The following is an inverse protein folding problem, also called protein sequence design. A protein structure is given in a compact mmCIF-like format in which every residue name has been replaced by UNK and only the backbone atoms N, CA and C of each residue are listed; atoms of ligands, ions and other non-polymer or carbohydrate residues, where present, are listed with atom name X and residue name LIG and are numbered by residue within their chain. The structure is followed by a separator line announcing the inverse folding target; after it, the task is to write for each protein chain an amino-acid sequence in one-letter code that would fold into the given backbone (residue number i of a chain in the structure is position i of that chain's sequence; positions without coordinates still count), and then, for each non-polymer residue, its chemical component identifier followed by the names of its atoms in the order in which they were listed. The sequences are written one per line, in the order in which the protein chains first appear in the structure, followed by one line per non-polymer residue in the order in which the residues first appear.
data_IF_737765821053
#
_entry.id   IF_737765821053
#
_cell.length_a   1.000
_cell.length_b   1.000
_cell.length_c   1.000
_cell.angle_alpha   90.00
_cell.angle_beta   90.00
_cell.angle_gamma   90.00
#
_symmetry.space_group_name_H-M   'P 1'
#
loop_
_entity.id
_entity.type
_entity.pdbx_description
1 polymer ?
#
# COMPACT_ATOMS: atom_id res chain seq x y z
N UNK A 1 -11.48 -13.66 -11.62
CA UNK A 1 -10.40 -13.04 -12.09
C UNK A 1 -10.89 -12.58 -13.75
N UNK A 2 -11.29 -13.77 -14.16
CA UNK A 2 -11.60 -13.11 -15.60
C UNK A 2 -12.21 -11.97 -15.87
N UNK A 3 -13.42 -11.78 -15.37
CA UNK A 3 -14.54 -11.07 -15.35
C UNK A 3 -13.82 -9.42 -15.11
N UNK A 4 -12.82 -9.64 -13.94
CA UNK A 4 -12.14 -8.62 -13.95
C UNK A 4 -11.22 -8.18 -14.53
N UNK A 5 -10.29 -9.56 -15.44
CA UNK A 5 -9.73 -8.79 -16.65
C UNK A 5 -10.38 -8.06 -17.38
N UNK A 6 -11.78 -8.55 -17.93
CA UNK A 6 -12.60 -7.95 -18.75
C UNK A 6 -12.98 -6.25 -18.64
N UNK A 7 -12.85 -6.18 -17.42
CA UNK A 7 -12.83 -4.64 -17.07
C UNK A 7 -11.61 -4.56 -16.87
N UNK A 8 -10.57 -4.72 -16.64
CA UNK A 8 -9.51 -3.97 -17.05
C UNK A 8 -8.95 -3.64 -18.32
N UNK A 9 -9.36 -4.68 -19.39
CA UNK A 9 -8.98 -4.84 -20.69
C UNK A 9 -9.72 -3.21 -21.18
N UNK A 10 -10.98 -2.94 -20.49
CA UNK A 10 -11.90 -1.86 -20.85
C UNK A 10 -11.75 -0.64 -20.14
N UNK A 11 -10.96 -0.40 -18.85
CA UNK A 11 -10.44 0.60 -18.51
C UNK A 11 -8.75 1.21 -18.28
N UNK A 12 -8.50 0.07 -18.64
CA UNK A 12 -6.50 0.67 -19.10
C UNK A 12 -6.44 1.33 -20.46
N UNK A 13 -5.82 2.01 -20.17
CA UNK A 13 -5.21 3.10 -21.54
C UNK A 13 -3.84 2.59 -21.83
N UNK A 14 -3.32 3.25 -23.10
CA UNK A 14 -1.54 3.35 -23.23
C UNK A 14 -1.35 4.98 -23.54
N UNK A 15 -0.74 5.07 -23.43
CA UNK A 15 0.73 6.28 -23.75
C UNK A 15 0.88 6.27 -25.08
N UNK A 16 1.38 7.21 -25.82
CA UNK A 16 1.90 7.93 -26.72
C UNK A 16 3.44 6.46 -26.95
N UNK A 17 3.96 6.57 -26.25
CA UNK A 17 4.71 5.07 -26.33
C UNK A 17 4.46 3.56 -26.01
N UNK A 18 2.91 3.12 -25.67
CA UNK A 18 1.88 2.39 -25.75
C UNK A 18 2.18 1.52 -24.42
N UNK A 19 2.92 1.63 -23.64
CA UNK A 19 2.56 1.84 -21.89
C UNK A 19 1.08 2.09 -21.84
N UNK A 20 1.40 1.02 -20.40
CA UNK A 20 -0.21 0.85 -19.87
C UNK A 20 0.09 1.86 -18.91
N UNK A 21 -1.60 2.38 -18.75
CA UNK A 21 -1.93 3.34 -18.13
C UNK A 21 -3.15 3.22 -17.38
N UNK A 22 -2.89 2.81 -15.39
CA UNK A 22 -4.14 2.74 -14.61
C UNK A 22 -4.39 4.02 -14.21
N UNK A 23 -5.26 4.67 -15.09
CA UNK A 23 -6.15 6.18 -15.23
C UNK A 23 -7.66 5.99 -15.10
N UNK A 24 -8.44 6.93 -13.96
CA UNK A 24 -7.70 6.88 -12.87
C UNK A 24 -7.24 6.26 -12.11
N UNK A 25 -6.06 6.37 -11.36
CA UNK A 25 -5.14 5.78 -10.32
C UNK A 25 -5.37 6.18 -9.11
N UNK A 26 -5.30 5.52 -7.60
CA UNK A 26 -5.18 5.92 -6.68
C UNK A 26 -4.02 5.11 -5.76
N UNK A 27 -3.38 5.28 -4.57
CA UNK A 27 -2.75 5.20 -3.49
C UNK A 27 -3.72 5.64 -1.98
N UNK A 28 -4.62 3.93 -1.95
CA UNK A 28 -5.61 4.58 -0.72
C UNK A 28 -4.93 5.53 0.21
N UNK A 29 -6.02 6.40 0.23
CA UNK A 29 -5.53 7.87 1.10
C UNK A 29 -4.42 8.50 1.76
N UNK A 30 -3.75 8.17 0.46
CA UNK A 30 -2.34 8.66 0.42
C UNK A 30 -2.23 9.84 -0.74
N UNK A 31 -1.33 10.69 -0.51
CA UNK A 31 -1.82 12.30 -2.02
C UNK A 31 -0.14 11.92 -2.04
N UNK A 32 0.10 12.43 -3.70
CA UNK A 32 1.78 13.22 -3.98
C UNK A 32 1.85 14.35 -2.79
N UNK A 33 3.06 14.23 -2.30
CA UNK A 33 3.51 15.62 -1.12
C UNK A 33 3.31 16.70 -1.90
N UNK A 34 3.77 17.31 -3.08
CA UNK A 34 3.21 18.47 -3.44
C UNK A 34 1.45 19.05 -3.71
N UNK A 35 0.66 17.85 -3.69
CA UNK A 35 -0.15 17.74 -3.70
C UNK A 35 -0.93 18.42 -2.41
N UNK A 36 -0.50 17.98 -1.23
CA UNK A 36 -0.34 18.34 0.19
C UNK A 36 0.10 19.87 0.76
N UNK A 37 0.24 20.83 0.09
CA UNK A 37 0.90 22.11 -0.09
C UNK A 37 -0.17 22.91 1.00
N UNK A 38 -0.25 23.28 1.70
CA UNK A 38 -0.88 24.31 2.89
C UNK A 38 -0.02 23.39 4.12
N UNK A 39 -0.65 24.85 5.20
CA UNK A 39 -0.95 24.72 6.59
C UNK A 39 -1.86 23.85 7.55
N UNK A 40 -1.59 22.73 6.79
CA UNK A 40 -2.87 21.89 7.74
C UNK A 40 -2.36 20.54 8.69
N UNK A 41 -2.82 20.53 9.38
CA UNK A 41 -2.51 19.63 10.70
C UNK A 41 -2.85 18.32 10.34
N UNK A 42 -1.58 17.93 9.98
CA UNK A 42 -1.46 16.25 9.94
C UNK A 42 -2.55 15.29 10.63
N UNK A 43 -2.42 16.12 12.37
CA UNK A 43 -3.16 14.62 13.33
C UNK A 43 -4.68 15.18 12.79
N UNK A 44 -5.09 15.94 12.01
CA UNK A 44 -6.74 15.87 11.64
C UNK A 44 -7.32 15.62 10.40
N UNK A 45 -6.30 15.19 9.56
CA UNK A 45 -6.68 15.00 8.10
C UNK A 45 -7.16 13.03 8.12
N UNK A 46 -8.24 12.90 8.16
CA UNK A 46 -8.65 11.69 7.86
C UNK A 46 -8.73 11.57 6.38
N UNK A 47 -9.23 12.41 5.37
CA UNK A 47 -8.62 12.51 4.16
C UNK A 47 -8.69 13.94 3.80
N UNK A 48 -7.68 14.46 2.82
CA UNK A 48 -7.13 15.63 1.96
C UNK A 48 -8.35 16.11 1.16
N UNK A 49 -9.29 15.03 0.08
CA UNK A 49 -9.65 14.72 -0.73
C UNK A 49 -8.20 13.79 -1.41
N UNK A 50 -8.49 12.49 -1.71
CA UNK A 50 -7.27 11.23 -2.41
C UNK A 50 -7.93 12.12 -3.85
N UNK A 51 -6.55 12.06 -4.37
CA UNK A 51 -6.35 13.15 -5.78
C UNK A 51 -6.13 11.82 -6.79
N UNK A 52 -7.03 12.11 -7.68
CA UNK A 52 -6.68 11.35 -8.73
C UNK A 52 -5.44 10.93 -9.40
N UNK A 53 -4.51 10.10 -9.30
CA UNK A 53 -3.44 9.95 -9.64
C UNK A 53 -3.39 9.10 -11.10
N UNK A 54 -2.29 8.96 -11.52
CA UNK A 54 -1.74 7.85 -12.78
C UNK A 54 -0.87 7.21 -12.44
N UNK A 55 -0.98 5.40 -12.07
CA UNK A 55 0.00 4.81 -12.11
C UNK A 55 0.04 4.91 -10.85
N UNK A 56 -0.14 4.41 -9.55
CA UNK A 56 0.12 4.20 -8.54
C UNK A 56 0.76 2.70 -8.23
N UNK A 57 1.56 2.52 -7.55
CA UNK A 57 2.21 1.32 -7.68
C UNK A 57 1.29 0.03 -7.24
N UNK A 58 0.11 0.58 -5.80
CA UNK A 58 -0.26 -0.43 -5.89
C UNK A 58 -1.21 -1.24 -7.25
N UNK A 59 -1.94 -0.22 -7.43
CA UNK A 59 -3.05 -0.23 -8.98
C UNK A 59 -1.72 -1.42 -10.07
N UNK A 60 -1.02 -0.74 -10.60
CA UNK A 60 0.04 -1.87 -11.08
C UNK A 60 0.24 -2.67 -10.73
N UNK A 61 0.48 -3.19 -9.27
CA UNK A 61 1.14 -4.54 -8.78
C UNK A 61 -0.19 -5.59 -8.36
N UNK A 62 -1.64 -4.90 -8.55
CA UNK A 62 -2.78 -5.51 -8.62
C UNK A 62 -3.14 -6.17 -10.33
N UNK A 63 -2.83 -5.21 -11.21
CA UNK A 63 -3.05 -5.72 -12.32
C UNK A 63 -1.89 -6.71 -12.93
N UNK A 64 -0.99 -6.24 -12.49
CA UNK A 64 0.58 -7.29 -12.78
C UNK A 64 -0.25 -8.77 -12.12
N UNK A 65 -0.13 -9.01 -10.58
CA UNK A 65 -0.75 -9.94 -10.22
C UNK A 65 -2.21 -10.49 -10.50
N UNK A 66 -3.36 -10.02 -11.07
CA UNK A 66 -4.32 -10.49 -11.62
C UNK A 66 -4.21 -11.30 -12.50
N UNK A 67 -3.64 -10.28 -13.90
CA UNK A 67 -3.48 -10.71 -15.34
C UNK A 67 -2.85 -11.66 -15.17
N UNK A 68 -1.45 -11.77 -14.66
CA UNK A 68 -0.53 -12.43 -14.77
C UNK A 68 -0.86 -13.89 -13.96
N UNK A 69 -1.57 -13.86 -12.82
CA UNK A 69 -2.13 -14.97 -11.84
C UNK A 69 -3.37 -15.71 -12.85
N UNK A 70 -3.55 -15.30 -13.69
CA UNK A 70 -4.93 -15.24 -14.47
C UNK A 70 -4.48 -16.27 -15.85
N UNK A 71 -3.09 -15.91 -16.47
CA UNK A 71 -2.30 -16.42 -17.41
C UNK A 71 -2.18 -17.81 -16.85
N UNK A 72 -1.13 -17.92 -15.64
CA UNK A 72 -0.54 -18.73 -14.97
C UNK A 72 -1.78 -20.14 -14.85
N UNK A 73 -3.26 -19.86 -14.16
CA UNK A 73 -4.00 -20.70 -14.45
C UNK A 73 -4.38 -21.30 -15.50
N UNK A 74 -4.89 -20.82 -16.65
CA UNK A 74 -4.77 -21.03 -18.10
C UNK A 74 -4.47 -22.19 -18.51
N UNK A 75 -2.70 -21.90 -17.98
CA UNK A 75 -1.36 -23.05 -18.92
C UNK A 75 -1.74 -23.78 -17.70
N UNK A 76 -1.83 -23.23 -16.45
CA UNK A 76 -1.90 -24.91 -15.49
C UNK A 76 -3.18 -25.96 -15.57
N UNK A 77 -4.16 -25.09 -16.14
CA UNK A 77 -5.71 -25.87 -16.64
C UNK A 77 -5.77 -26.36 -17.88
N UNK A 78 -4.31 -25.99 -18.30
CA UNK A 78 -4.83 -26.40 -20.00
C UNK A 78 -5.88 -25.67 -20.84
N UNK A 79 -6.51 -24.68 -20.42
CA UNK A 79 -7.55 -24.04 -20.77
C UNK A 79 -6.92 -23.36 -22.47
N UNK A 80 -7.71 -22.62 -23.81
CA UNK A 80 -7.78 -22.44 -24.68
C UNK A 80 -7.18 -21.28 -24.42
N UNK A 81 -6.05 -20.99 -25.15
CA UNK A 81 -5.07 -19.78 -24.75
C UNK A 81 -5.49 -18.66 -25.82
N UNK A 82 -6.42 -18.37 -26.64
CA UNK A 82 -6.87 -17.65 -27.41
C UNK A 82 -6.95 -16.08 -26.58
N UNK A 83 -7.71 -16.64 -25.38
CA UNK A 83 -7.67 -14.95 -24.77
C UNK A 83 -6.87 -14.76 -23.93
N UNK A 84 -5.25 -15.08 -24.08
CA UNK A 84 -4.74 -14.71 -22.77
C UNK A 84 -3.44 -14.01 -23.73
N UNK A 85 -3.56 -13.75 -25.03
CA UNK A 85 -2.63 -13.10 -25.54
C UNK A 85 -2.65 -11.61 -24.97
N UNK A 86 -4.01 -10.86 -24.85
CA UNK A 86 -4.29 -9.27 -24.76
C UNK A 86 -3.64 -9.30 -23.05
N UNK A 87 -3.46 -10.12 -21.96
CA UNK A 87 -3.15 -10.24 -20.95
C UNK A 87 -1.98 -10.29 -20.43
N UNK A 88 -1.24 -11.09 -21.42
CA UNK A 88 0.43 -11.15 -21.58
C UNK A 88 0.88 -9.56 -22.09
N UNK A 89 -0.08 -9.08 -23.17
CA UNK A 89 0.49 -8.02 -23.92
C UNK A 89 0.60 -6.73 -22.71
N UNK A 90 -0.74 -6.55 -21.49
CA UNK A 90 -1.04 -6.05 -20.83
C UNK A 90 -0.04 -5.96 -19.69
N UNK A 91 0.59 -6.73 -19.43
CA UNK A 91 1.36 -6.96 -18.32
C UNK A 91 2.67 -7.05 -19.07
N UNK A 92 2.97 -7.37 -20.04
CA UNK A 92 4.46 -6.72 -20.50
C UNK A 92 5.00 -5.26 -20.78
N UNK A 93 3.43 -4.20 -20.96
CA UNK A 93 3.55 -2.97 -21.23
C UNK A 93 2.96 -2.30 -19.80
N UNK A 94 3.22 -2.86 -18.81
CA UNK A 94 3.17 -2.33 -17.00
C UNK A 94 3.96 -1.46 -16.87
N UNK A 95 4.13 -0.10 -16.54
CA UNK A 95 5.71 0.42 -16.03
C UNK A 95 6.19 -0.42 -15.21
N UNK A 96 7.35 -0.48 -14.90
CA UNK A 96 8.15 -1.47 -13.88
C UNK A 96 8.14 -0.52 -12.42
N UNK A 97 8.23 -0.87 -11.29
CA UNK A 97 8.31 -0.53 -10.10
C UNK A 97 9.58 0.34 -10.21
N UNK A 98 9.44 1.50 -9.42
CA UNK A 98 10.79 2.28 -9.07
C UNK A 98 11.56 2.77 -8.07
N UNK A 99 12.62 2.76 -7.52
CA UNK A 99 13.09 3.61 -6.34
C UNK A 99 13.33 4.99 -7.13
N UNK A 100 12.38 5.74 -6.01
CA UNK A 100 13.01 7.50 -6.16
C UNK A 100 14.22 7.92 -5.57
N UNK A 101 13.82 9.46 -5.51
CA UNK A 101 15.32 10.10 -5.46
C UNK A 101 15.50 10.34 -3.67
N UNK A 102 15.10 9.46 -3.06
CA UNK A 102 14.83 9.21 -1.52
C UNK A 102 15.75 7.92 -1.19
N UNK A 103 15.60 6.88 -2.23
CA UNK A 103 16.42 5.61 -1.98
C UNK A 103 14.89 4.84 -2.08
N UNK A 104 13.80 5.10 -2.14
CA UNK A 104 12.63 4.35 -1.33
C UNK A 104 11.98 3.81 -2.65
N UNK A 105 11.13 2.48 -1.84
CA UNK A 105 10.10 2.32 -3.30
C UNK A 105 9.02 3.17 -3.20
N UNK A 106 9.02 3.39 -4.75
CA UNK A 106 7.78 4.77 -4.83
C UNK A 106 6.81 4.03 -4.88
N UNK A 107 5.99 5.33 -3.85
CA UNK A 107 4.42 5.03 -4.26
C UNK A 107 3.91 5.44 -5.53
N UNK A 108 4.37 5.79 -5.77
CA UNK A 108 3.68 6.75 -7.44
C UNK A 108 4.93 6.25 -8.80
N UNK A 109 4.04 5.79 -9.51
CA UNK A 109 5.06 5.32 -10.81
C UNK A 109 5.40 6.10 -11.47
N UNK A 110 4.35 7.03 -11.99
CA UNK A 110 5.13 8.27 -12.41
C UNK A 110 6.02 9.40 -11.73
N UNK A 111 6.74 9.84 -12.78
CA UNK A 111 8.10 10.42 -12.16
C UNK A 111 7.80 12.10 -11.64
N UNK A 112 6.45 12.95 -11.88
CA UNK A 112 6.07 13.49 -11.83
C UNK A 112 5.61 13.88 -10.17
N UNK A 113 5.33 12.80 -9.53
CA UNK A 113 4.47 12.36 -8.05
C UNK A 113 5.70 11.91 -7.24
N UNK A 114 5.82 12.76 -5.95
CA UNK A 114 6.62 12.58 -4.92
C UNK A 114 6.10 12.10 -4.13
N UNK A 115 6.97 11.38 -3.19
CA UNK A 115 6.11 10.83 -2.15
C UNK A 115 5.94 11.07 -0.68
N UNK A 116 4.53 10.93 -0.27
CA UNK A 116 4.24 11.28 0.80
C UNK A 116 4.24 10.27 2.05
N UNK A 117 5.52 11.06 3.10
CA UNK A 117 5.83 9.90 4.00
C UNK A 117 4.65 10.19 5.48
N UNK A 118 3.90 10.87 5.40
CA UNK A 118 3.24 11.12 6.56
C UNK A 118 2.02 10.28 6.41
N UNK A 119 2.27 9.34 6.73
CA UNK A 119 0.58 8.18 6.43
C UNK A 119 0.96 6.81 7.26
N UNK A 120 -0.58 6.21 7.43
CA UNK A 120 -0.34 4.96 7.98
C UNK A 120 -1.12 3.82 6.80
N UNK A 121 -1.24 4.55 5.65
CA UNK A 121 -1.06 3.16 4.21
C UNK A 121 0.23 3.09 4.21
N UNK A 122 0.47 1.86 3.78
CA UNK A 122 1.76 0.91 3.09
C UNK A 122 1.32 0.53 2.04
N UNK A 123 0.11 1.30 1.30
CA UNK A 123 -0.27 0.60 -0.05
C UNK A 123 0.75 0.23 -1.51
N UNK A 124 1.86 0.90 -1.24
CA UNK A 124 3.08 0.54 -2.86
C UNK A 124 3.34 -0.67 -2.55
N UNK A 125 3.77 -1.08 -0.75
CA UNK A 125 4.32 -2.20 -0.33
C UNK A 125 3.60 -3.81 -0.80
N UNK A 126 2.61 -3.50 -1.41
CA UNK A 126 1.47 -4.94 -2.06
C UNK A 126 2.10 -5.18 -2.62
N UNK A 127 3.59 -5.27 -3.54
CA UNK A 127 4.38 -6.19 -4.56
C UNK A 127 5.07 -6.91 -3.60
N UNK A 128 5.26 -6.42 -2.48
CA UNK A 128 6.04 -7.86 -1.06
C UNK A 128 5.57 -8.48 -0.33
N UNK A 129 4.51 -7.73 0.01
CA UNK A 129 3.15 -8.35 0.63
C UNK A 129 1.91 -7.59 0.64
N UNK A 130 1.20 -8.13 0.40
CA UNK A 130 0.66 -9.76 0.52
C UNK A 130 1.09 -10.38 -0.80
N UNK A 131 1.55 -9.60 -1.74
CA UNK A 131 2.18 -9.99 -3.24
C UNK A 131 3.02 -10.48 -2.83
N UNK A 132 3.72 -11.07 -4.28
CA UNK A 132 5.17 -11.62 -4.57
C UNK A 132 5.80 -11.19 -5.47
N UNK A 133 5.41 -10.19 -5.75
CA UNK A 133 6.11 -9.68 -6.88
C UNK A 133 7.46 -9.01 -6.93
N UNK A 134 7.64 -8.41 -5.94
CA UNK A 134 9.24 -8.18 -5.28
C UNK A 134 9.41 -9.18 -4.30
N UNK A 135 10.99 -9.60 -4.45
CA UNK A 135 11.31 -10.61 -3.58
C UNK A 135 13.07 -10.25 -3.31
N UNK A 136 13.50 -10.70 -1.90
CA UNK A 136 15.18 -10.78 -2.14
C UNK A 136 15.79 -11.02 -3.29
N UNK A 137 15.35 -12.54 -3.62
CA UNK A 137 16.33 -13.76 -4.25
C UNK A 137 16.15 -12.54 -5.73
N UNK A 138 15.05 -12.54 -5.87
CA UNK A 138 14.54 -11.85 -7.54
C UNK A 138 14.81 -10.56 -7.66
N UNK A 139 14.68 -9.65 -6.91
CA UNK A 139 14.38 -8.07 -6.89
C UNK A 139 15.45 -7.03 -5.76
N UNK A 140 16.78 -7.68 -5.63
CA UNK A 140 17.47 -6.90 -4.58
C UNK A 140 17.30 -5.77 -4.06
N UNK A 141 17.39 -5.03 -5.11
CA UNK A 141 17.29 -3.78 -5.13
C UNK A 141 15.92 -3.40 -4.75
N UNK A 142 14.71 -3.53 -5.11
CA UNK A 142 13.17 -2.94 -4.43
C UNK A 142 12.94 -3.20 -3.69
N UNK A 143 13.89 -4.89 -2.98
CA UNK A 143 13.38 -5.25 -2.11
C UNK A 143 14.25 -4.51 -1.29
N UNK A 144 15.06 -4.18 -1.30
CA UNK A 144 15.97 -2.38 -0.62
C UNK A 144 15.44 -1.65 0.07
N UNK A 145 15.12 -0.98 -1.10
CA UNK A 145 14.46 0.02 -1.34
C UNK A 145 13.06 0.11 -0.50
N UNK A 146 11.93 -0.88 -0.45
CA UNK A 146 10.84 -1.19 0.36
C UNK A 146 11.46 -0.87 1.42
N UNK A 147 12.59 -1.26 2.12
CA UNK A 147 12.98 -1.19 3.50
C UNK A 147 13.27 0.09 3.72
N UNK A 148 13.64 0.81 2.99
CA UNK A 148 14.02 2.32 2.92
C UNK A 148 12.66 2.76 3.37
N UNK A 149 11.66 2.39 2.37
CA UNK A 149 10.34 2.97 2.71
C UNK A 149 9.56 2.82 3.57
N UNK A 150 9.83 1.52 4.35
CA UNK A 150 8.92 0.98 5.60
C UNK A 150 9.95 2.30 6.97
N UNK A 151 11.11 2.32 6.64
CA UNK A 151 11.71 3.26 7.77
C UNK A 151 11.55 4.65 7.25
N UNK A 152 11.15 5.36 6.26
CA UNK A 152 10.51 6.73 5.64
C UNK A 152 9.16 6.80 6.41
N UNK A 153 8.31 6.09 6.84
CA UNK A 153 7.18 5.66 6.77
C UNK A 153 6.95 5.84 8.61
N UNK A 154 8.01 5.16 9.07
CA UNK A 154 8.26 5.09 11.08
C UNK A 154 8.75 6.06 10.93
N UNK A 155 9.74 7.26 10.26
CA UNK A 155 10.17 8.51 10.65
C UNK A 155 8.81 9.66 11.58
N UNK A 156 7.62 9.68 10.94
CA UNK A 156 6.29 10.10 11.27
C UNK A 156 6.21 10.15 12.98
N UNK A 157 6.40 8.52 13.54
CA UNK A 157 6.02 8.16 14.83
C UNK A 157 4.84 7.48 14.73
N UNK A 158 3.99 6.96 15.72
CA UNK A 158 3.27 5.80 15.59
C UNK A 158 1.78 6.25 16.08
N UNK A 159 1.63 7.61 15.92
CA UNK A 159 0.68 8.70 16.33
C UNK A 159 -0.47 8.03 15.15
N UNK A 160 0.04 7.91 13.66
CA UNK A 160 -0.44 7.36 12.64
C UNK A 160 -1.39 6.54 13.00
N UNK A 161 -0.98 5.22 13.16
CA UNK A 161 -0.71 4.21 13.32
C UNK A 161 -2.17 3.02 14.08
N UNK A 162 -2.17 2.07 13.50
CA UNK A 162 -3.87 1.51 13.86
C UNK A 162 -3.56 0.27 13.97
N UNK A 163 -4.58 -0.19 14.55
CA UNK A 163 -4.55 -2.18 14.83
C UNK A 163 -4.22 -2.80 13.66
N UNK A 164 -4.86 -2.45 12.77
CA UNK A 164 -4.71 -2.77 11.33
C UNK A 164 -3.46 -2.52 10.64
N UNK A 165 -2.82 -1.56 11.29
CA UNK A 165 -1.63 -1.10 10.36
C UNK A 165 -0.40 -2.00 10.89
N UNK A 166 -0.42 -1.68 12.24
CA UNK A 166 0.55 -2.96 12.92
C UNK A 166 0.36 -4.37 12.63
N UNK A 167 -0.83 -4.73 12.61
CA UNK A 167 -0.52 -5.99 11.76
C UNK A 167 -0.41 -6.06 10.19
N UNK A 168 -0.77 -5.53 9.65
CA UNK A 168 -0.52 -5.22 8.04
C UNK A 168 1.54 -5.13 8.22
N UNK A 169 1.90 -3.84 9.01
CA UNK A 169 3.67 -4.03 9.13
C UNK A 169 4.70 -5.06 9.74
N UNK A 170 3.64 -6.29 10.61
CA UNK A 170 4.36 -7.20 11.23
C UNK A 170 4.14 -8.35 9.71
N UNK A 171 3.51 -7.98 9.00
CA UNK A 171 3.08 -9.11 7.75
C UNK A 171 4.63 -8.66 6.56
N UNK A 172 4.93 -7.41 6.48
CA UNK A 172 5.61 -6.92 5.71
C UNK A 172 7.19 -6.99 6.19
N UNK A 173 7.34 -6.54 7.51
CA UNK A 173 8.81 -6.80 8.39
C UNK A 173 8.81 -8.82 8.48
N UNK A 174 8.10 -9.55 8.43
CA UNK A 174 7.75 -11.05 8.42
C UNK A 174 8.12 -11.55 6.93
N UNK A 175 7.57 -10.69 5.78
CA UNK A 175 8.45 -10.90 4.46
C UNK A 175 10.13 -11.01 4.19
N UNK A 176 10.50 -9.95 5.34
CA UNK A 176 11.97 -9.16 5.11
C UNK A 176 12.89 -9.95 6.00
N UNK A 177 12.12 -10.83 7.30
CA UNK A 177 13.02 -11.49 7.87
C UNK A 177 13.47 -10.69 9.30
N UNK A 178 12.75 -9.71 9.37
CA UNK A 178 12.80 -8.27 10.39
C UNK A 178 12.50 -9.15 11.75
N UNK A 179 12.72 -10.59 12.36
CA UNK A 179 11.62 -11.32 13.55
C UNK A 179 11.61 -9.88 14.73
N UNK A 180 12.47 -9.10 15.26
CA UNK A 180 12.95 -7.82 16.12
C UNK A 180 11.51 -6.76 15.82
N UNK A 181 11.50 -6.70 14.35
CA UNK A 181 10.33 -5.65 14.13
C UNK A 181 9.12 -5.99 14.12
N UNK A 182 9.05 -7.13 13.83
CA UNK A 182 7.51 -8.20 13.58
C UNK A 182 7.25 -7.74 15.30
N UNK A 183 7.79 -8.73 16.28
CA UNK A 183 7.53 -8.68 17.71
C UNK A 183 7.16 -7.49 18.25
N UNK A 184 8.31 -6.44 17.96
CA UNK A 184 7.59 -4.94 18.35
C UNK A 184 6.36 -4.54 18.16
N UNK A 185 5.78 -4.53 16.78
CA UNK A 185 4.32 -4.53 15.52
C UNK A 185 3.84 -5.40 17.01
N UNK A 186 3.85 -6.48 16.99
CA UNK A 186 3.13 -7.10 18.23
C UNK A 186 2.69 -6.46 19.41
N UNK A 187 3.63 -6.30 20.20
CA UNK A 187 3.93 -5.53 21.14
C UNK A 187 2.89 -4.54 20.88
N UNK A 188 3.19 -3.54 20.11
CA UNK A 188 2.80 -2.66 20.65
C UNK A 188 1.15 -2.79 20.15
N UNK A 189 0.57 -3.26 19.23
CA UNK A 189 -0.74 -4.11 18.75
C UNK A 189 -1.35 -4.57 20.35
N UNK A 190 -1.03 -5.20 20.77
CA UNK A 190 -1.48 -5.54 22.13
C UNK A 190 -1.79 -4.93 23.25
N UNK A 191 -0.47 -3.93 23.12
CA UNK A 191 -0.46 -2.74 24.27
C UNK A 191 -1.37 -1.56 24.19
N UNK A 192 -1.93 -1.16 22.86
CA UNK A 192 -2.62 -0.55 22.52
C UNK A 192 -4.25 -0.61 21.96
N UNK A 193 -4.39 -1.85 20.98
CA UNK A 193 -5.31 -2.41 20.25
C UNK A 193 -6.32 -3.46 20.75
N UNK A 194 -5.55 -3.35 21.77
CA UNK A 194 -6.37 -5.22 22.00
C UNK A 194 -6.99 -5.21 23.20
N UNK A 195 -8.34 -5.55 22.71
CA UNK A 195 -9.10 -5.63 23.98
C UNK A 195 -9.18 -6.64 25.22
N UNK A 196 -9.92 -6.54 26.60
CA UNK A 196 -9.71 -7.72 27.27
C UNK A 196 -10.12 -8.78 26.54
N UNK A 197 -11.57 -9.06 25.79
CA UNK A 197 -11.97 -10.01 25.02
C UNK A 197 -11.02 -10.42 23.42
N UNK A 198 -9.41 -10.31 23.39
CA UNK A 198 -8.98 -10.35 22.47
C UNK A 198 -9.43 -9.73 21.07
N UNK A 199 -10.69 -8.82 21.17
CA UNK A 199 -10.84 -8.08 19.65
C UNK A 199 -10.06 -7.01 19.45
N UNK A 200 -9.33 -6.74 18.14
CA UNK A 200 -8.52 -5.99 17.84
C UNK A 200 -9.21 -4.78 16.96
N UNK A 201 -9.21 -3.61 17.96
CA UNK A 201 -9.71 -1.87 17.93
C UNK A 201 -9.02 -1.52 16.78
N UNK A 202 -9.47 -0.67 16.04
CA UNK A 202 -8.86 0.38 15.37
C UNK A 202 -7.45 1.23 15.71
N UNK A 203 -8.43 2.38 17.09
CA UNK A 203 -7.90 3.12 17.50
C UNK A 203 -7.34 2.51 18.80
N UNK A 204 -6.29 3.55 19.71
CA UNK A 204 -5.83 3.27 20.80
C UNK A 204 -7.02 3.69 21.88
N UNK A 205 -7.73 2.59 21.98
CA UNK A 205 -9.45 2.14 22.87
C UNK A 205 -8.23 2.74 24.68
N UNK A 206 -7.34 2.23 24.64
CA UNK A 206 -6.65 2.56 26.21
C UNK A 206 -6.46 4.42 26.33
N UNK A 207 -6.18 4.93 25.45
CA UNK A 207 -5.54 6.52 25.39
C UNK A 207 -4.65 6.37 25.86
N UNK A 208 -3.51 5.48 25.31
CA UNK A 208 -2.16 5.72 25.78
C UNK A 208 -1.35 6.71 25.39
N UNK A 209 -1.94 7.31 23.76
CA UNK A 209 -0.99 8.38 23.22
C UNK A 209 0.04 7.50 22.66
N UNK A 210 0.19 6.53 22.04
CA UNK A 210 1.29 5.53 21.05
C UNK A 210 0.49 5.55 19.61
N UNK A 211 -0.59 5.04 19.94
CA UNK A 211 -1.75 4.99 18.52
C UNK A 211 -2.29 5.48 18.27
N UNK A 212 -3.26 6.19 17.19
CA UNK A 212 -4.69 7.23 16.55
C UNK A 212 -5.26 7.05 17.83
N UNK A 213 -5.35 8.05 18.42
CA UNK A 213 -6.30 8.21 19.18
C UNK A 213 -8.07 8.07 18.87
N UNK A 214 -9.06 7.69 19.85
CA UNK A 214 -10.06 8.05 19.60
C UNK A 214 -10.41 9.20 19.94
N UNK A 215 -10.99 9.76 18.30
CA UNK A 215 -12.06 11.37 18.36
C UNK A 215 -13.06 10.88 18.61
N UNK A 216 -13.34 10.91 20.08
CA UNK A 216 -14.91 11.28 20.78
C UNK A 216 -14.91 12.64 20.47
N UNK A 217 -16.16 12.97 19.33
CA UNK A 217 -16.04 14.52 19.57
C UNK A 217 -16.92 14.93 21.00
N UNK A 218 -16.44 16.23 21.13
CA UNK A 218 -16.80 16.72 21.92
C UNK A 218 -18.23 16.49 22.95
N UNK A 219 -18.18 15.47 23.66
CA UNK A 219 -18.97 14.31 24.48
C UNK A 219 -18.46 14.78 25.99
N UNK A 220 -19.48 15.50 26.53
CA UNK A 220 -19.78 15.27 28.11
C UNK A 220 -18.61 14.68 29.23
N UNK A 221 -17.99 15.70 29.94
CA UNK A 221 -17.26 15.43 31.33
C UNK A 221 -18.25 14.14 32.17
N UNK A 222 -17.78 13.18 31.96
CA UNK A 222 -18.12 11.76 32.92
C UNK A 222 -18.30 12.39 34.49
N UNK A 223 -18.80 12.45 35.10
CA UNK A 223 -19.34 13.02 36.53
C UNK A 223 -18.16 11.88 37.39
N UNK A 224 -17.57 12.29 38.70
CA UNK A 224 -17.43 11.58 39.09
C UNK A 224 -17.92 10.27 40.22
#
# INVERSE_FOLDING_TARGET
MREVALFYEDYLLRDEEGCVLVVPSNSPENAPSEDIAGEVDLSVMMNPGVPLTINSTIDTALVRELLGNLCEAYDTLGLPQADTAVWHDIVAHLRPFRINEDGALAEWIHSDHHDNYAHRHLSHIYPVFPGFQITKEEQPELFEATRVAMEKRMSIGLEAQTGWSLAHQAGIYARMGEAAKVQTCFDLLARTCVGANLFTYHNDWRNMGVTLRVSLGKGGAVPG
#
